data_IF_302350985871
#
_entry.id   IF_302350985871
#
_cell.length_a   1.000
_cell.length_b   1.000
_cell.length_c   1.000
_cell.angle_alpha   90.00
_cell.angle_beta   90.00
_cell.angle_gamma   90.00
#
_symmetry.space_group_name_H-M   'P 1'
#
loop_
_entity.id
_entity.type
_entity.pdbx_description
1 polymer ?
#
# COMPACT_ATOMS: atom_id res chain seq x y z
N UNK A 1 9.97 -9.58 5.69
CA UNK A 1 9.73 -10.50 4.06
C UNK A 1 9.37 -9.37 2.95
N UNK A 2 10.02 -9.55 2.03
CA UNK A 2 9.46 -9.04 0.48
C UNK A 2 8.34 -9.42 0.24
N UNK A 3 7.36 -8.45 -0.17
CA UNK A 3 6.34 -8.71 -1.16
C UNK A 3 6.00 -7.83 -2.27
N UNK A 4 5.57 -7.81 -3.30
CA UNK A 4 4.53 -6.75 -4.51
C UNK A 4 3.44 -7.19 -4.50
N UNK A 5 2.83 -5.81 -4.63
CA UNK A 5 1.14 -5.87 -4.32
C UNK A 5 1.01 -4.69 -5.20
N UNK A 6 -0.37 -5.10 -5.81
CA UNK A 6 -1.24 -4.81 -6.98
C UNK A 6 -2.14 -3.76 -6.07
N UNK A 7 -2.42 -2.24 -6.23
CA UNK A 7 -2.54 -1.10 -6.16
C UNK A 7 -4.00 -1.07 -6.48
N UNK A 8 -4.89 -1.41 -6.76
CA UNK A 8 -6.67 -1.62 -7.65
C UNK A 8 -7.37 -0.32 -7.21
N UNK A 9 -7.49 1.04 -7.44
CA UNK A 9 -8.12 1.71 -6.70
C UNK A 9 -9.20 1.99 -6.85
N UNK A 10 -10.16 1.42 -8.08
CA UNK A 10 -11.51 1.71 -8.33
C UNK A 10 -11.53 2.71 -8.76
N UNK A 11 -13.62 2.80 -8.42
CA UNK A 11 -14.03 3.94 -8.74
C UNK A 11 -14.55 5.16 -7.13
N UNK A 12 -14.98 5.70 -7.44
CA UNK A 12 -15.99 6.67 -6.87
C UNK A 12 -14.71 7.54 -5.61
N UNK A 13 -14.63 7.45 -4.43
CA UNK A 13 -13.57 7.44 -3.52
C UNK A 13 -12.12 6.89 -3.70
N UNK A 14 -12.17 6.03 -4.13
CA UNK A 14 -11.42 4.93 -4.09
C UNK A 14 -9.98 5.04 -4.08
N UNK A 15 -9.59 6.35 -5.42
CA UNK A 15 -8.14 6.58 -5.58
C UNK A 15 -8.08 7.64 -4.85
N UNK A 16 -8.20 8.47 -4.30
CA UNK A 16 -8.19 9.06 -2.68
C UNK A 16 -7.79 8.72 -1.59
N UNK A 17 -9.10 7.77 -1.40
CA UNK A 17 -8.35 7.22 0.04
C UNK A 17 -7.21 5.75 -0.18
N UNK A 18 -6.96 5.39 -1.12
CA UNK A 18 -6.20 3.87 -1.51
C UNK A 18 -4.58 4.57 -1.02
N UNK A 19 -4.04 5.74 -1.33
CA UNK A 19 -2.98 6.13 -0.48
C UNK A 19 -2.89 6.39 0.14
N UNK A 20 -3.60 6.13 1.23
CA UNK A 20 -3.79 6.62 2.41
C UNK A 20 -3.32 4.66 3.08
N UNK A 21 -4.01 3.73 2.49
CA UNK A 21 -4.10 2.40 3.37
C UNK A 21 -2.83 2.48 2.69
N UNK A 22 -1.84 2.45 1.70
CA UNK A 22 -0.12 2.44 1.14
C UNK A 22 0.73 2.62 2.12
N UNK A 23 0.16 4.77 2.91
CA UNK A 23 1.50 4.59 3.71
C UNK A 23 0.99 4.31 5.24
N UNK A 24 -0.43 3.81 5.54
CA UNK A 24 0.27 3.05 6.64
C UNK A 24 0.82 1.52 6.95
N UNK A 25 0.45 0.39 5.31
CA UNK A 25 1.56 -0.51 5.06
C UNK A 25 3.12 -0.02 5.11
N UNK A 26 3.13 1.09 4.32
CA UNK A 26 4.63 1.30 4.66
C UNK A 26 5.08 1.59 6.23
N UNK A 27 4.63 2.31 6.78
CA UNK A 27 4.28 2.49 8.51
C UNK A 27 5.26 0.66 9.33
N UNK A 28 3.93 0.00 9.24
CA UNK A 28 4.06 -1.29 9.22
C UNK A 28 5.16 -1.87 8.70
N UNK A 29 5.79 -1.80 7.32
CA UNK A 29 6.71 -2.69 6.22
C UNK A 29 8.01 -1.71 7.48
N UNK A 30 7.82 -0.78 7.85
CA UNK A 30 9.16 -0.09 8.41
C UNK A 30 9.59 -0.77 9.92
N UNK A 31 8.07 -0.82 10.52
CA UNK A 31 8.10 -1.62 12.21
C UNK A 31 8.29 -2.44 12.10
N UNK A 32 7.75 -3.44 11.58
CA UNK A 32 8.15 -5.15 11.12
C UNK A 32 8.99 -5.73 10.34
N UNK A 33 10.01 -4.48 9.82
CA UNK A 33 11.08 -5.29 9.01
C UNK A 33 10.09 -6.30 7.93
N UNK A 34 9.71 -5.51 7.21
CA UNK A 34 8.63 -6.10 6.00
C UNK A 34 8.98 -4.93 4.84
N UNK A 35 9.28 -4.96 3.37
CA UNK A 35 9.32 -4.77 2.53
C UNK A 35 8.21 -5.05 1.82
N UNK A 36 7.60 -4.01 1.47
CA UNK A 36 6.43 -3.82 0.57
C UNK A 36 6.81 -3.01 -1.06
N UNK A 37 6.71 -3.53 -1.95
CA UNK A 37 6.37 -2.46 -3.58
C UNK A 37 4.97 -2.80 -3.61
N UNK A 38 4.47 -1.18 -4.65
CA UNK A 38 3.35 -1.31 -5.20
C UNK A 38 3.53 -0.74 -6.78
N UNK A 39 2.33 -1.53 -6.87
CA UNK A 39 2.10 -1.79 -8.64
C UNK A 39 0.71 -0.76 -9.12
N UNK A 40 0.76 0.38 -9.43
CA UNK A 40 -0.99 0.58 -9.78
C UNK A 40 -1.38 0.15 -10.99
#
# INVERSE_FOLDING_TARGET
>A
MKKRIAVLPGDGIGPEIMPQAVRVLEAIGQKCGHQFTFTY
#
